data_IF_141282828793
#
_entry.id   IF_141282828793
#
_cell.length_a   1.000
_cell.length_b   1.000
_cell.length_c   1.000
_cell.angle_alpha   90.00
_cell.angle_beta   90.00
_cell.angle_gamma   90.00
#
_symmetry.space_group_name_H-M   'P 1'
#
loop_
_entity.id
_entity.type
_entity.pdbx_description
1 polymer ?
#
# COMPACT_ATOMS: atom_id res chain seq x y z
N UNK A 1 12.15 11.44 -0.47
CA UNK A 1 12.83 11.52 -1.69
C UNK A 1 12.98 10.24 -2.03
N UNK A 2 13.20 9.21 -3.16
CA UNK A 2 14.02 8.01 -3.63
C UNK A 2 14.79 8.37 -5.03
N UNK A 3 15.83 7.91 -5.46
CA UNK A 3 16.41 7.71 -6.57
C UNK A 3 15.73 6.75 -7.09
N UNK A 4 15.22 6.91 -8.63
CA UNK A 4 14.30 5.96 -9.29
C UNK A 4 15.12 4.48 -9.89
N UNK A 5 14.76 3.69 -9.92
CA UNK A 5 15.37 2.58 -10.28
C UNK A 5 16.42 1.64 -9.42
N UNK A 6 17.13 2.63 -8.61
CA UNK A 6 17.76 2.53 -7.33
C UNK A 6 17.55 1.84 -6.13
N UNK A 7 16.46 2.92 -5.62
CA UNK A 7 16.25 2.16 -4.39
C UNK A 7 16.11 1.31 -4.20
N UNK A 8 16.30 -0.02 -3.66
CA UNK A 8 16.02 -1.46 -2.58
C UNK A 8 14.48 -1.42 -2.76
N UNK A 9 13.96 -0.36 -1.28
CA UNK A 9 12.78 -0.72 -0.72
C UNK A 9 12.25 0.85 -0.51
N UNK A 10 11.00 1.27 0.22
CA UNK A 10 10.62 2.21 1.05
C UNK A 10 9.16 1.46 1.50
N UNK A 11 9.38 2.13 2.69
CA UNK A 11 8.04 1.58 3.72
C UNK A 11 7.23 2.64 3.45
N UNK A 12 5.69 2.27 3.31
CA UNK A 12 4.70 2.85 3.20
C UNK A 12 4.12 2.48 4.79
N UNK A 13 3.48 3.08 5.49
CA UNK A 13 3.13 3.00 6.61
C UNK A 13 1.66 3.79 6.70
N UNK A 14 0.08 3.03 7.46
CA UNK A 14 -0.80 3.78 7.48
C UNK A 14 -1.72 2.74 8.55
N UNK A 15 -2.36 4.00 8.99
CA UNK A 15 -3.13 3.21 10.32
C UNK A 15 -4.44 2.38 9.53
N UNK A 16 -5.58 1.15 10.43
CA UNK A 16 -6.00 0.39 9.95
C UNK A 16 -7.11 -0.06 11.13
N UNK A 17 -8.22 -0.16 10.97
CA UNK A 17 -9.32 -0.28 11.78
C UNK A 17 -10.48 -1.13 11.36
N UNK A 18 -10.23 -2.57 11.74
CA UNK A 18 -11.66 -3.43 11.40
C UNK A 18 -12.38 -3.78 12.74
N UNK A 19 -13.87 -3.63 12.22
CA UNK A 19 -14.72 -3.67 13.18
C UNK A 19 -14.98 -4.86 13.68
N UNK A 20 -14.97 -6.13 13.14
CA UNK A 20 -15.26 -8.05 13.57
C UNK A 20 -14.00 -8.08 13.43
N UNK A 21 -12.74 -7.79 13.03
CA UNK A 21 -11.42 -8.55 13.06
C UNK A 21 -10.99 -9.98 12.02
N UNK A 22 -11.52 -9.40 11.04
CA UNK A 22 -11.58 -10.44 9.94
C UNK A 22 -10.52 -10.04 8.80
N UNK A 23 -9.57 -9.36 8.97
CA UNK A 23 -8.63 -8.86 8.01
C UNK A 23 -7.49 -9.70 8.42
N UNK A 24 -6.55 -10.06 7.28
CA UNK A 24 -5.11 -10.63 7.28
C UNK A 24 -5.67 -12.42 7.41
N UNK A 25 -6.09 -12.32 6.36
CA UNK A 25 -5.88 -13.97 6.26
C UNK A 25 -5.61 -14.56 5.04
N UNK A 26 -4.09 -14.61 4.71
CA UNK A 26 -3.34 -14.87 3.89
C UNK A 26 -3.18 -14.92 2.35
N UNK A 27 -4.28 -14.39 1.96
CA UNK A 27 -4.82 -14.08 0.39
C UNK A 27 -4.42 -12.28 0.59
N UNK A 28 -4.78 -12.31 -0.77
CA UNK A 28 -4.48 -10.61 -1.50
C UNK A 28 -6.06 -9.94 -0.89
N UNK A 29 -5.89 -9.30 -0.05
CA UNK A 29 -6.61 -8.39 0.46
C UNK A 29 -6.30 -6.83 1.23
N UNK A 30 -4.80 -6.81 0.56
CA UNK A 30 -4.89 -5.15 0.69
C UNK A 30 -3.92 -4.62 -0.86
N UNK A 31 -4.76 -3.53 -1.06
CA UNK A 31 -4.86 -3.15 -2.74
C UNK A 31 -4.11 -1.52 -2.94
N UNK A 32 -2.67 -1.54 -3.54
CA UNK A 32 -2.05 -0.24 -3.71
C UNK A 32 -2.45 0.24 -4.86
N UNK A 33 -2.39 1.26 -5.76
CA UNK A 33 -2.57 1.93 -7.10
C UNK A 33 -1.88 3.21 -7.06
N UNK A 34 -0.25 3.41 -7.56
CA UNK A 34 0.16 4.03 -7.54
C UNK A 34 -0.55 4.90 -8.81
N UNK A 35 -0.61 6.47 -8.90
CA UNK A 35 -1.06 7.94 -8.97
C UNK A 35 -1.08 7.92 -10.65
N UNK A 36 -0.35 7.20 -11.36
CA UNK A 36 0.39 7.04 -12.15
C UNK A 36 0.12 5.96 -13.70
N UNK A 37 -0.77 4.80 -12.92
CA UNK A 37 -1.13 3.74 -13.14
C UNK A 37 -3.12 3.96 -12.92
N UNK A 38 -3.08 2.73 -13.94
CA UNK A 38 -4.60 2.30 -14.02
C UNK A 38 -4.97 1.14 -12.96
N UNK A 39 -4.20 0.53 -12.37
CA UNK A 39 -4.22 -0.90 -12.05
C UNK A 39 -3.51 -1.00 -10.67
N UNK A 40 -4.45 -1.81 -9.68
CA UNK A 40 -4.45 -2.02 -8.81
C UNK A 40 -3.35 -3.13 -8.36
N UNK A 41 -2.34 -3.06 -7.64
CA UNK A 41 -1.67 -4.25 -7.16
C UNK A 41 -2.05 -4.58 -5.86
N UNK A 42 -1.84 -6.10 -5.61
CA UNK A 42 -2.84 -7.00 -4.83
C UNK A 42 -1.29 -6.96 -3.90
N UNK A 43 -1.49 -7.54 -2.39
CA UNK A 43 -0.57 -7.68 -1.80
C UNK A 43 -1.13 -8.49 -0.53
N UNK A 44 -0.93 -9.40 0.31
CA UNK A 44 -1.46 -10.24 1.05
C UNK A 44 -0.63 -9.31 2.63
N UNK A 45 -1.98 -9.32 3.43
CA UNK A 45 -1.89 -9.03 4.99
C UNK A 45 -1.50 -10.69 5.15
N UNK A 46 -0.45 -10.60 6.08
CA UNK A 46 -0.39 -12.22 6.67
C UNK A 46 -1.75 -12.50 7.41
N UNK A 47 -1.93 -13.89 7.89
CA UNK A 47 -2.43 -14.02 9.06
C UNK A 47 -2.15 -13.64 10.06
N UNK A 48 -3.51 -13.11 10.88
CA UNK A 48 -3.52 -12.91 12.17
C UNK A 48 -4.14 -13.58 13.38
N UNK A 49 -3.42 -14.40 13.90
CA UNK A 49 -3.73 -15.41 14.56
C UNK A 49 -5.06 -15.03 15.54
N UNK A 50 -6.07 -15.78 15.97
CA UNK A 50 -7.42 -15.48 16.38
C UNK A 50 -7.04 -14.91 17.96
N UNK A 51 -6.23 -15.38 18.32
CA UNK A 51 -6.03 -14.58 20.12
C UNK A 51 -5.49 -13.34 19.95
N UNK A 52 -5.48 -12.85 18.75
CA UNK A 52 -5.12 -11.11 18.59
C UNK A 52 -6.40 -10.84 18.15
N UNK A 53 -7.63 -11.65 17.53
CA UNK A 53 -8.76 -10.96 16.94
C UNK A 53 -9.85 -10.50 18.23
N UNK A 54 -10.05 -9.86 19.06
CA UNK A 54 -10.76 -10.12 20.04
C UNK A 54 -12.25 -9.14 20.00
N UNK A 55 -13.53 -9.89 20.67
CA UNK A 55 -14.95 -9.25 20.11
C UNK A 55 -15.23 -7.45 19.51
N UNK A 56 -13.70 -7.07 19.69
CA UNK A 56 -13.95 -5.62 19.79
C UNK A 56 -13.01 -5.30 18.54
N UNK A 57 -13.02 -6.10 17.28
CA UNK A 57 -12.22 -5.84 16.36
C UNK A 57 -10.62 -5.70 16.25
N UNK A 58 -9.99 -5.24 15.38
CA UNK A 58 -8.83 -4.69 15.03
C UNK A 58 -8.03 -3.28 14.97
N UNK A 59 -7.01 -3.13 15.41
CA UNK A 59 -7.16 -1.98 14.85
C UNK A 59 -5.25 -1.87 15.06
N UNK A 60 -4.83 -1.04 14.50
CA UNK A 60 -2.81 -1.36 14.00
C UNK A 60 -2.35 -0.46 13.15
N UNK A 61 -1.14 -0.71 12.54
CA UNK A 61 -0.02 -0.38 11.45
C UNK A 61 0.69 -1.12 10.90
N UNK A 62 -0.10 -0.87 9.50
CA UNK A 62 0.36 -1.70 8.62
C UNK A 62 1.87 -1.00 8.31
N UNK A 63 2.80 -1.78 7.76
CA UNK A 63 4.14 -1.61 7.70
C UNK A 63 4.64 -2.24 6.29
N UNK A 64 4.15 -1.51 5.56
CA UNK A 64 4.81 -2.68 4.08
C UNK A 64 5.84 -1.84 3.45
N UNK A 65 6.62 -3.13 3.03
CA UNK A 65 8.08 -3.01 2.59
C UNK A 65 7.86 -3.16 1.10
N UNK A 66 7.77 -1.66 0.28
CA UNK A 66 7.84 -1.69 -1.27
C UNK A 66 9.01 -1.76 -1.76
N UNK A 67 8.56 -2.69 -2.96
CA UNK A 67 10.23 -2.72 -4.21
C UNK A 67 10.12 -1.43 -4.99
N UNK A 68 11.22 -0.20 -4.28
CA UNK A 68 11.55 0.58 -4.84
C UNK A 68 11.99 0.33 -6.32
N UNK A 69 13.06 -0.40 -6.41
CA UNK A 69 13.28 -0.73 -8.15
C UNK A 69 13.00 -0.80 -9.50
N UNK A 70 11.27 -0.70 -9.46
CA UNK A 70 10.33 -0.56 -10.09
C UNK A 70 9.71 0.90 -10.31
N UNK A 71 10.30 1.93 -9.60
CA UNK A 71 10.12 2.94 -8.94
C UNK A 71 10.56 3.65 -10.26
N UNK A 72 10.18 3.84 -11.51
CA UNK A 72 10.70 4.51 -12.79
C UNK A 72 10.19 6.14 -12.89
N UNK A 73 10.93 7.34 -13.41
CA UNK A 73 10.38 7.93 -13.78
C UNK A 73 9.74 7.69 -15.74
N UNK A 74 8.51 8.75 -15.36
CA UNK A 74 7.89 8.23 -16.54
C UNK A 74 8.48 8.52 -18.15
N UNK A 75 8.76 8.31 -19.16
CA UNK A 75 9.49 8.35 -20.28
C UNK A 75 8.49 9.22 -21.09
N UNK A 76 8.97 10.96 -20.52
CA UNK A 76 8.20 11.92 -21.12
C UNK A 76 9.07 13.19 -20.58
N UNK A 77 9.01 14.17 -21.39
CA UNK A 77 10.21 15.13 -21.60
C UNK A 77 9.79 16.20 -20.20
N UNK A 78 8.76 15.84 -19.62
CA UNK A 78 8.58 16.76 -18.17
C UNK A 78 8.98 16.06 -17.33
N UNK A 79 9.35 14.99 -17.15
CA UNK A 79 9.59 13.98 -15.94
C UNK A 79 10.91 13.60 -16.16
N UNK A 80 11.94 14.16 -16.84
CA UNK A 80 13.35 13.71 -17.44
C UNK A 80 14.40 13.61 -16.09
N UNK A 81 14.04 14.35 -14.72
CA UNK A 81 14.86 14.73 -13.76
C UNK A 81 14.12 14.27 -12.41
N UNK A 82 12.62 14.05 -12.14
CA UNK A 82 11.96 14.30 -11.66
C UNK A 82 10.84 13.60 -11.78
N UNK A 83 9.99 13.10 -10.68
CA UNK A 83 8.70 12.64 -11.15
C UNK A 83 8.07 12.40 -9.43
N UNK A 84 6.84 12.53 -9.37
CA UNK A 84 5.69 12.92 -8.33
C UNK A 84 4.75 11.29 -8.47
N UNK A 85 4.27 10.81 -7.40
CA UNK A 85 3.15 10.12 -7.27
C UNK A 85 2.85 10.02 -5.92
N UNK A 86 1.91 9.42 -5.86
CA UNK A 86 0.92 8.79 -4.25
C UNK A 86 0.33 7.60 -4.68
N UNK A 87 -0.26 6.80 -3.64
CA UNK A 87 -0.50 5.42 -3.39
C UNK A 87 -2.35 5.79 -3.11
N UNK A 88 -3.23 5.40 -3.95
CA UNK A 88 -4.60 5.20 -3.12
C UNK A 88 -4.32 3.83 -3.04
N UNK A 89 -4.91 3.82 -1.70
CA UNK A 89 -4.76 2.13 -0.36
C UNK A 89 -6.30 1.86 -0.12
N UNK A 90 -6.65 0.76 0.08
CA UNK A 90 -7.53 0.09 0.49
C UNK A 90 -7.71 -1.35 0.55
N UNK A 91 -8.31 -1.51 1.83
CA UNK A 91 -8.28 -2.96 2.23
C UNK A 91 -9.56 -3.90 1.27
N UNK A 92 -9.77 -5.34 2.10
CA UNK A 92 -10.66 -6.05 2.06
C UNK A 92 -11.13 -6.98 3.16
N UNK A 93 -11.84 -7.38 3.77
CA UNK A 93 -12.20 -8.15 4.53
C UNK A 93 -12.53 -9.50 4.14
N UNK A 94 -12.33 -10.69 4.79
CA UNK A 94 -12.71 -12.10 4.66
C UNK A 94 -14.07 -12.17 4.00
N UNK A 95 -15.13 -11.20 4.41
CA UNK A 95 -16.40 -11.32 3.57
C UNK A 95 -17.02 -11.09 2.88
N UNK A 96 -15.32 -9.98 2.69
CA UNK A 96 -15.39 -9.28 1.27
C UNK A 96 -16.25 -7.65 1.32
N UNK A 97 -16.11 -7.36 2.59
CA UNK A 97 -16.36 -5.66 2.48
C UNK A 97 -15.06 -4.85 2.41
N UNK A 98 -14.95 -3.76 1.62
CA UNK A 98 -14.36 -3.00 1.05
C UNK A 98 -14.02 -1.75 1.87
N UNK A 99 -12.71 -1.40 2.25
CA UNK A 99 -13.00 -0.19 3.45
C UNK A 99 -12.74 1.06 2.70
N UNK A 100 -12.35 2.35 3.42
CA UNK A 100 -12.19 3.30 2.49
C UNK A 100 -11.24 3.57 2.16
N UNK A 101 -10.81 4.31 0.80
CA UNK A 101 -10.15 4.19 0.01
C UNK A 101 -9.08 5.45 0.71
N UNK A 102 -7.70 5.75 1.31
CA UNK A 102 -7.02 6.85 1.64
C UNK A 102 -6.07 6.78 0.42
N UNK A 103 -5.25 8.03 0.35
CA UNK A 103 -4.20 8.39 -0.27
C UNK A 103 -3.03 8.51 0.52
N UNK A 104 -1.54 7.90 -0.10
CA UNK A 104 -0.76 8.18 0.94
C UNK A 104 -0.03 10.07 0.60
N UNK A 105 1.06 10.44 1.29
CA UNK A 105 1.70 11.63 1.19
C UNK A 105 2.16 11.43 -0.64
N UNK A 106 2.66 12.47 -0.94
CA UNK A 106 3.30 12.26 -2.48
C UNK A 106 5.06 11.78 -2.21
N UNK A 107 5.46 10.66 -2.96
CA UNK A 107 6.53 10.48 -2.96
C UNK A 107 7.42 10.73 -4.09
N UNK A 108 8.06 11.96 -4.02
CA UNK A 108 9.18 12.32 -5.06
C UNK A 108 10.08 11.80 -5.51
N UNK A 109 10.49 11.05 -6.57
CA UNK A 109 11.43 9.98 -7.72
C UNK A 109 12.44 11.35 -8.03
N UNK A 110 13.33 10.67 -7.97
CA UNK A 110 14.84 11.74 -8.60
C UNK A 110 15.38 10.59 -9.41
N UNK A 111 16.51 11.57 -10.59
CA UNK A 111 17.83 10.78 -11.42
C UNK A 111 18.47 9.83 -10.37
#
# INVERSE_FOLDING_TARGET
>A
MVTAGLDKAININFNFEDGDGNIGFGTPNLFLKDSRDTVWSPFVIPDIPSKFTPENGLKGVIQLKYNAAYLLLRNDSLHVNSDTLTWDIYMKDEAGNVSNTITSTPLILVK
#
